data_IF_870334953810
#
_entry.id   IF_870334953810
#
_cell.length_a   1.000
_cell.length_b   1.000
_cell.length_c   1.000
_cell.angle_alpha   90.00
_cell.angle_beta   90.00
_cell.angle_gamma   90.00
#
_symmetry.space_group_name_H-M   'P 1'
#
loop_
_entity.id
_entity.type
_entity.pdbx_description
1 polymer ?
#
# COMPACT_ATOMS: atom_id res chain seq x y z
N UNK A 1 45.74 24.54 12.22
CA UNK A 1 44.85 24.69 13.30
C UNK A 1 43.80 25.29 13.25
N UNK A 2 42.69 24.85 12.63
CA UNK A 2 40.99 25.11 12.76
C UNK A 2 40.32 25.50 14.23
N UNK A 3 40.21 26.98 14.57
CA UNK A 3 40.14 26.42 15.75
C UNK A 3 38.34 26.44 15.99
N UNK A 4 38.14 25.51 17.37
CA UNK A 4 37.07 25.04 17.40
C UNK A 4 36.12 25.64 17.33
N UNK A 5 35.75 27.12 17.65
CA UNK A 5 35.34 28.64 16.84
C UNK A 5 34.72 28.86 15.37
N UNK A 6 35.74 28.38 14.86
CA UNK A 6 35.87 28.39 13.21
C UNK A 6 35.26 27.51 12.48
N UNK A 7 35.18 25.80 12.88
CA UNK A 7 34.52 24.87 12.85
C UNK A 7 33.01 25.43 13.04
N UNK A 8 32.41 25.29 14.49
CA UNK A 8 31.41 25.53 14.58
C UNK A 8 30.37 26.65 13.63
N UNK A 9 30.98 27.81 13.36
CA UNK A 9 30.59 29.10 12.36
C UNK A 9 30.49 28.21 11.52
N UNK A 10 31.34 27.52 10.83
CA UNK A 10 31.32 26.84 9.37
C UNK A 10 30.12 25.69 9.33
N UNK A 11 30.08 25.00 10.19
CA UNK A 11 28.99 24.02 10.17
C UNK A 11 27.02 24.63 10.11
N UNK A 12 27.09 25.72 10.91
CA UNK A 12 26.36 26.30 11.04
C UNK A 12 25.48 27.04 10.24
N UNK A 13 26.59 28.06 9.33
CA UNK A 13 26.60 28.13 8.38
C UNK A 13 26.34 27.32 7.02
N UNK A 14 26.54 26.22 6.92
CA UNK A 14 26.45 24.90 5.93
C UNK A 14 24.99 24.82 6.18
N UNK A 15 24.47 24.57 8.18
CA UNK A 15 22.91 23.97 7.94
C UNK A 15 22.22 25.39 7.85
N UNK A 16 21.99 26.37 7.91
CA UNK A 16 21.47 27.62 7.64
C UNK A 16 21.60 27.59 6.31
N UNK A 17 22.45 27.51 5.06
CA UNK A 17 22.23 27.68 3.47
C UNK A 17 21.44 26.34 3.37
N UNK A 18 21.50 25.58 3.83
CA UNK A 18 20.66 24.17 3.46
C UNK A 18 19.00 24.16 3.64
N UNK A 19 19.04 24.78 4.85
CA UNK A 19 17.38 24.72 5.30
C UNK A 19 16.76 26.22 4.39
N UNK A 20 18.00 26.90 3.96
CA UNK A 20 17.30 28.68 3.44
C UNK A 20 16.74 27.48 1.87
N UNK A 21 17.64 26.59 1.27
CA UNK A 21 17.51 26.18 -0.14
C UNK A 21 16.22 25.16 0.05
N UNK A 22 16.11 24.15 1.09
CA UNK A 22 14.55 23.68 1.68
C UNK A 22 13.58 24.19 1.63
N UNK A 23 13.76 25.48 2.44
CA UNK A 23 12.75 26.21 2.57
C UNK A 23 12.13 26.93 1.21
N UNK A 24 12.94 27.20 0.11
CA UNK A 24 12.90 27.86 -0.72
C UNK A 24 12.21 26.91 -1.85
N UNK A 25 12.40 25.80 -2.13
CA UNK A 25 11.97 24.80 -2.41
C UNK A 25 10.42 24.46 -2.03
N UNK A 26 10.17 24.05 -0.75
CA UNK A 26 9.04 23.76 -0.15
C UNK A 26 7.69 25.02 -0.43
N UNK A 27 8.42 26.47 -0.88
CA UNK A 27 7.50 27.18 -1.08
C UNK A 27 7.09 27.62 -2.41
N UNK A 28 8.07 27.04 -3.05
CA UNK A 28 7.68 26.87 -4.65
C UNK A 28 6.70 25.93 -5.00
N UNK A 29 6.75 25.03 -4.14
CA UNK A 29 5.60 23.73 -4.47
C UNK A 29 4.26 24.62 -4.38
N UNK A 30 3.69 25.27 -3.91
CA UNK A 30 2.63 26.02 -3.86
C UNK A 30 1.64 25.81 -4.57
N UNK A 31 1.16 25.80 -5.45
CA UNK A 31 0.35 25.67 -6.64
C UNK A 31 -0.51 24.11 -6.86
N UNK A 32 -0.42 23.61 -6.09
CA UNK A 32 -1.42 22.42 -6.58
C UNK A 32 -3.13 22.80 -6.42
N UNK A 33 -3.08 23.27 -7.94
CA UNK A 33 -4.75 23.72 -8.53
C UNK A 33 -6.16 22.06 -8.30
N UNK A 34 -5.34 21.61 -7.97
CA UNK A 34 -5.97 19.72 -8.38
C UNK A 34 -6.32 19.38 -6.81
N UNK A 35 -7.55 19.60 -6.54
CA UNK A 35 -8.42 18.97 -5.29
C UNK A 35 -8.73 17.33 -5.43
N UNK A 36 -8.66 16.22 -5.07
CA UNK A 36 -9.20 14.97 -4.79
C UNK A 36 -9.44 14.35 -3.80
N UNK A 37 -11.39 14.05 -4.06
CA UNK A 37 -11.71 13.89 -2.79
C UNK A 37 -11.84 12.39 -2.67
N UNK A 38 -11.01 11.74 -1.55
CA UNK A 38 -10.42 10.36 -1.20
C UNK A 38 -12.06 10.01 -0.51
N UNK A 39 -12.94 8.48 -0.74
CA UNK A 39 -13.49 7.87 0.79
C UNK A 39 -12.44 7.22 1.07
N UNK A 40 -12.33 6.89 2.00
CA UNK A 40 -11.13 5.48 2.89
C UNK A 40 -12.48 5.13 3.74
N UNK A 41 -12.00 3.77 3.27
CA UNK A 41 -12.67 2.72 4.27
C UNK A 41 -11.76 2.05 5.30
N UNK A 42 -12.13 1.94 6.50
CA UNK A 42 -11.59 0.92 7.54
C UNK A 42 -12.12 0.74 8.01
N UNK A 43 -12.75 -1.02 7.79
CA UNK A 43 -13.55 -1.69 8.35
C UNK A 43 -12.97 -2.30 9.70
N UNK A 44 -12.13 -2.21 10.03
CA UNK A 44 -11.57 -3.05 11.32
C UNK A 44 -11.35 -4.45 11.69
N UNK A 45 -11.48 -5.38 10.43
CA UNK A 45 -11.80 -6.40 10.50
C UNK A 45 -10.78 -7.02 10.86
N UNK A 46 -10.54 -7.85 11.97
CA UNK A 46 -9.15 -8.91 12.43
C UNK A 46 -9.07 -9.70 11.51
N UNK A 47 -7.88 -9.73 11.02
CA UNK A 47 -7.24 -10.62 10.15
C UNK A 47 -7.33 -12.14 10.05
N UNK A 48 -6.91 -12.25 12.01
CA UNK A 48 -6.86 -13.86 11.68
C UNK A 48 -8.13 -14.56 11.52
N UNK A 49 -9.32 -13.78 11.65
CA UNK A 49 -10.96 -14.33 11.53
C UNK A 49 -11.30 -13.99 9.99
N UNK A 50 -10.85 -13.08 9.43
CA UNK A 50 -11.06 -12.71 8.22
C UNK A 50 -11.22 -14.03 6.79
N UNK A 51 -10.59 -14.76 7.02
CA UNK A 51 -10.90 -15.77 5.71
C UNK A 51 -11.81 -16.92 5.91
N UNK A 52 -11.65 -17.32 7.54
CA UNK A 52 -12.90 -17.84 7.87
C UNK A 52 -14.27 -17.56 7.86
N UNK A 53 -14.77 -16.27 8.03
CA UNK A 53 -15.74 -15.37 7.48
C UNK A 53 -16.04 -14.89 5.87
N UNK A 54 -15.51 -15.62 5.39
CA UNK A 54 -15.19 -15.14 4.02
C UNK A 54 -16.47 -14.60 3.60
N UNK A 55 -17.60 -15.36 3.12
CA UNK A 55 -18.95 -14.62 2.78
C UNK A 55 -18.97 -13.13 3.37
N UNK A 56 -19.57 -13.04 4.94
CA UNK A 56 -19.85 -12.38 5.80
C UNK A 56 -19.02 -10.84 5.23
N UNK A 57 -17.71 -11.24 5.41
CA UNK A 57 -16.60 -10.27 5.04
C UNK A 57 -16.58 -9.62 3.76
N UNK A 58 -17.06 -10.18 3.20
CA UNK A 58 -17.30 -9.90 1.60
C UNK A 58 -18.14 -8.93 1.51
N UNK A 59 -19.69 -9.56 2.14
CA UNK A 59 -20.71 -8.70 1.99
C UNK A 59 -20.30 -7.44 2.87
N UNK A 60 -20.20 -8.07 4.08
CA UNK A 60 -19.48 -6.23 4.86
C UNK A 60 -18.91 -4.81 4.17
N UNK A 61 -17.94 -5.86 3.36
CA UNK A 61 -17.21 -4.85 2.83
C UNK A 61 -17.83 -4.26 1.34
N UNK A 62 -18.90 -4.63 0.28
CA UNK A 62 -19.69 -4.70 -0.55
C UNK A 62 -20.65 -3.12 0.27
N UNK A 63 -21.47 -3.63 1.45
CA UNK A 63 -21.97 -2.66 1.92
C UNK A 63 -20.96 -1.05 2.41
N UNK A 64 -20.15 -1.24 3.09
CA UNK A 64 -19.09 -0.31 3.14
C UNK A 64 -18.80 0.41 1.86
N UNK A 65 -18.22 -0.20 0.44
CA UNK A 65 -18.08 0.58 -0.68
C UNK A 65 -19.53 0.96 -0.99
N UNK A 66 -20.79 0.70 -0.48
CA UNK A 66 -22.12 1.45 -1.30
C UNK A 66 -22.17 2.37 -0.55
N UNK A 67 -21.76 3.12 0.89
CA UNK A 67 -22.19 3.72 1.94
C UNK A 67 -20.79 4.59 1.23
N UNK A 68 -19.57 4.23 0.99
CA UNK A 68 -18.11 4.92 0.59
C UNK A 68 -18.65 6.06 -0.45
N UNK A 69 -19.37 5.37 -1.70
CA UNK A 69 -19.73 6.30 -3.17
C UNK A 69 -20.61 7.12 -3.06
N UNK A 70 -21.55 6.42 -1.67
CA UNK A 70 -22.55 7.60 -1.88
C UNK A 70 -22.13 9.18 -1.10
N UNK A 71 -20.92 8.83 -0.61
CA UNK A 71 -20.66 10.36 -0.29
C UNK A 71 -20.00 11.24 -1.51
N UNK A 72 -20.00 10.81 -2.75
CA UNK A 72 -19.70 11.15 -3.91
C UNK A 72 -18.22 11.76 -4.15
N UNK A 73 -17.26 10.80 -3.77
CA UNK A 73 -15.87 10.96 -3.72
C UNK A 73 -15.10 10.80 -5.15
N UNK A 74 -13.96 11.24 -5.82
CA UNK A 74 -13.30 10.94 -6.45
C UNK A 74 -12.82 9.42 -6.65
N UNK A 75 -12.18 8.63 -5.36
CA UNK A 75 -11.44 7.90 -5.52
C UNK A 75 -12.12 7.20 -4.26
N UNK A 76 -12.15 5.75 -4.10
CA UNK A 76 -12.54 5.11 -2.68
C UNK A 76 -11.44 4.28 -2.72
N UNK A 77 -11.10 4.04 -1.76
CA UNK A 77 -9.47 3.25 -1.06
C UNK A 77 -10.14 2.39 -0.40
N UNK A 78 -9.90 1.19 -0.04
CA UNK A 78 -10.13 -0.29 0.84
C UNK A 78 -8.13 -0.69 1.30
N UNK A 79 -8.34 -0.53 2.92
CA UNK A 79 -6.91 -1.03 3.23
C UNK A 79 -6.33 -2.04 2.49
N UNK A 80 -4.91 -2.58 3.19
CA UNK A 80 -4.07 -3.36 2.67
C UNK A 80 -5.06 -5.14 2.69
N UNK A 81 -5.11 -6.02 1.85
CA UNK A 81 -5.91 -7.12 1.88
C UNK A 81 -7.68 -7.47 2.26
N UNK A 82 -7.97 -6.33 1.66
CA UNK A 82 -9.34 -5.64 2.33
C UNK A 82 -10.44 -6.87 2.17
N UNK A 83 -10.39 -7.56 1.25
CA UNK A 83 -11.32 -8.61 1.27
C UNK A 83 -10.65 -10.13 0.88
N UNK A 84 -10.90 -10.97 1.75
CA UNK A 84 -10.20 -12.54 1.82
C UNK A 84 -10.69 -13.43 0.83
N UNK A 85 -10.47 -12.55 -0.22
CA UNK A 85 -10.34 -13.21 -1.61
C UNK A 85 -9.18 -13.01 -2.89
N UNK A 86 -8.53 -14.09 -3.66
CA UNK A 86 -8.15 -13.40 -4.70
C UNK A 86 -8.38 -13.00 -6.13
N UNK A 87 -8.62 -11.82 -6.09
CA UNK A 87 -9.16 -11.39 -6.85
C UNK A 87 -9.13 -11.07 -8.13
N UNK A 88 -7.87 -11.18 -8.72
CA UNK A 88 -7.25 -11.84 -10.18
C UNK A 88 -8.56 -12.73 -10.59
N UNK A 89 -8.18 -13.71 -9.73
CA UNK A 89 -8.81 -15.20 -9.91
C UNK A 89 -10.66 -15.39 -9.45
N UNK A 90 -10.79 -14.97 -8.67
CA UNK A 90 -12.34 -14.53 -8.04
C UNK A 90 -13.10 -13.69 -8.65
N UNK A 91 -13.26 -14.03 -10.18
CA UNK A 91 -14.18 -13.10 -11.00
C UNK A 91 -15.20 -13.00 -10.75
N UNK A 92 -15.80 -13.56 -9.83
CA UNK A 92 -17.37 -13.32 -9.14
C UNK A 92 -17.29 -11.41 -8.14
N UNK A 93 -16.02 -11.88 -6.80
CA UNK A 93 -16.12 -10.75 -5.73
C UNK A 93 -15.67 -9.72 -6.83
N UNK A 94 -14.57 -9.73 -7.86
CA UNK A 94 -14.14 -8.68 -8.66
C UNK A 94 -15.61 -8.09 -9.31
N UNK A 95 -16.51 -8.74 -9.99
CA UNK A 95 -17.15 -8.08 -10.56
C UNK A 95 -18.45 -7.97 -10.30
N UNK A 96 -18.96 -8.10 -8.38
CA UNK A 96 -19.31 -7.06 -7.88
C UNK A 96 -18.87 -6.00 -7.27
N UNK A 97 -17.70 -5.96 -7.01
CA UNK A 97 -17.22 -4.17 -7.25
C UNK A 97 -16.96 -3.98 -8.19
N UNK A 98 -16.71 -4.42 -9.55
CA UNK A 98 -16.93 -3.32 -10.78
C UNK A 98 -17.81 -2.98 -11.33
N UNK A 99 -19.42 -4.05 -10.45
CA UNK A 99 -20.49 -3.29 -10.92
C UNK A 99 -21.22 -1.62 -10.00
N UNK A 100 -20.63 -1.82 -9.24
CA UNK A 100 -20.44 -0.55 -7.66
C UNK A 100 -19.41 0.24 -8.30
N UNK A 101 -18.69 0.09 -8.62
CA UNK A 101 -17.49 1.05 -9.29
C UNK A 101 -18.12 1.39 -10.80
N UNK A 102 -18.63 0.98 -12.10
CA UNK A 102 -19.10 1.21 -12.81
C UNK A 102 -20.76 2.05 -12.62
N UNK A 103 -21.74 1.55 -11.92
CA UNK A 103 -22.75 2.02 -11.67
C UNK A 103 -22.55 3.64 -11.35
N UNK A 104 -21.75 3.52 -9.91
CA UNK A 104 -21.86 4.76 -9.11
C UNK A 104 -20.09 6.25 -10.71
N UNK A 105 -19.88 5.09 -11.46
CA UNK A 105 -19.05 6.10 -12.07
C UNK A 105 -17.35 6.51 -10.86
N UNK A 106 -17.18 5.89 -10.04
CA UNK A 106 -16.58 5.82 -8.90
C UNK A 106 -15.04 5.08 -9.13
N UNK A 107 -13.84 4.88 -9.11
CA UNK A 107 -13.07 4.15 -9.17
C UNK A 107 -12.60 3.38 -7.71
N UNK A 108 -12.05 2.20 -7.36
CA UNK A 108 -12.14 1.66 -6.36
C UNK A 108 -10.57 1.61 -6.45
N UNK A 109 -9.62 1.83 -5.59
CA UNK A 109 -7.96 0.82 -4.96
C UNK A 109 -8.35 0.32 -3.80
N UNK A 110 -7.91 -1.24 -4.07
CA UNK A 110 -8.63 -2.50 -2.92
C UNK A 110 -7.37 -3.66 -2.71
N UNK A 111 -6.76 -3.31 -1.36
CA UNK A 111 -5.43 -4.65 -1.43
C UNK A 111 -6.23 -5.80 -1.26
N UNK A 112 -5.44 -6.72 -2.26
CA UNK A 112 -5.54 -8.41 -2.55
C UNK A 112 -4.62 -9.16 -2.47
N UNK A 113 -4.36 -10.38 -2.31
CA UNK A 113 -3.36 -11.45 -3.03
C UNK A 113 -3.51 -11.65 -4.22
N UNK A 114 -2.62 -11.33 -4.98
CA UNK A 114 -2.54 -11.80 -6.29
C UNK A 114 -1.31 -13.25 -6.56
N UNK A 115 -1.92 -14.10 -6.84
CA UNK A 115 -0.82 -15.19 -7.59
C UNK A 115 -0.27 -15.14 -8.59
N UNK A 116 1.12 -15.80 -9.16
CA UNK A 116 0.96 -16.13 -10.15
C UNK A 116 1.96 -17.56 -10.80
N UNK A 117 1.88 -18.72 -11.56
CA UNK A 117 2.49 -19.70 -12.00
C UNK A 117 3.76 -19.43 -12.87
N UNK A 118 4.65 -19.93 -12.07
CA UNK A 118 6.13 -20.02 -12.92
C UNK A 118 6.96 -21.06 -13.25
N UNK A 119 7.20 -21.97 -13.47
CA UNK A 119 8.06 -22.82 -13.71
C UNK A 119 7.77 -24.10 -12.43
N UNK A 120 6.43 -24.33 -12.64
CA UNK A 120 5.59 -24.96 -12.09
C UNK A 120 5.28 -25.11 -10.51
N UNK A 121 5.96 -23.79 -9.89
CA UNK A 121 5.33 -23.40 -8.52
C UNK A 121 4.62 -21.43 -8.75
N UNK A 122 3.54 -22.04 -7.41
CA UNK A 122 2.62 -21.01 -7.09
C UNK A 122 4.02 -19.69 -6.38
N UNK A 123 3.56 -18.66 -7.13
CA UNK A 123 4.18 -17.58 -6.03
C UNK A 123 2.74 -16.83 -5.57
N UNK A 124 3.31 -15.74 -4.21
CA UNK A 124 2.01 -15.38 -3.68
C UNK A 124 2.80 -13.64 -3.85
N UNK A 125 1.51 -12.78 -4.28
CA UNK A 125 2.01 -11.56 -4.23
C UNK A 125 1.28 -10.75 -3.38
N UNK A 126 1.49 -9.74 -1.91
CA UNK A 126 0.59 -8.67 -1.71
C UNK A 126 0.71 -7.55 -2.88
N UNK A 127 -0.30 -7.36 -3.25
CA UNK A 127 -0.97 -6.42 -3.94
C UNK A 127 -2.13 -5.45 -4.06
N UNK A 128 -2.05 -4.61 -4.52
CA UNK A 128 -3.09 -3.70 -4.81
C UNK A 128 -3.68 -3.58 -6.41
N UNK A 129 -5.18 -3.76 -6.26
CA UNK A 129 -5.68 -3.58 -7.54
C UNK A 129 -6.31 -2.56 -7.73
N UNK A 130 -6.32 -1.88 -8.77
CA UNK A 130 -7.59 -0.56 -9.27
C UNK A 130 -8.11 -1.06 -9.53
N UNK A 131 -9.52 -0.56 -9.92
CA UNK A 131 -11.04 -0.65 -10.66
C UNK A 131 -11.44 0.48 -11.31
N UNK A 132 -11.21 0.83 -12.34
CA UNK A 132 -11.66 1.84 -13.40
C UNK A 132 -13.02 1.70 -13.58
N UNK A 133 -13.97 2.61 -13.64
CA UNK A 133 -15.56 2.50 -14.41
C UNK A 133 -15.17 1.71 -15.71
N UNK A 134 -15.63 0.90 -16.47
CA UNK A 134 -15.92 -0.02 -17.72
C UNK A 134 -14.32 -0.10 -18.05
N UNK A 135 -13.58 -0.58 -17.14
CA UNK A 135 -12.28 -0.63 -17.93
C UNK A 135 -11.56 -1.95 -17.56
N UNK A 136 -10.44 -2.28 -17.80
CA UNK A 136 -9.92 -3.50 -17.07
C UNK A 136 -8.99 -2.76 -15.66
N UNK A 137 -9.17 -3.73 -14.67
CA UNK A 137 -8.23 -3.43 -13.76
C UNK A 137 -6.56 -3.18 -14.01
N UNK A 138 -5.65 -2.42 -13.02
CA UNK A 138 -4.41 -2.78 -12.85
C UNK A 138 -4.26 -3.10 -11.75
N UNK A 139 -2.83 -3.75 -11.76
CA UNK A 139 -2.36 -4.30 -10.48
C UNK A 139 -0.85 -3.49 -10.13
N UNK A 140 -0.75 -3.05 -8.65
CA UNK A 140 0.67 -3.33 -8.19
C UNK A 140 0.71 -4.60 -7.17
N UNK A 141 2.22 -4.97 -7.45
CA UNK A 141 2.83 -6.07 -6.66
C UNK A 141 3.53 -5.26 -5.40
N UNK A 142 3.75 -5.11 -4.45
CA UNK A 142 4.09 -5.33 -2.98
C UNK A 142 5.82 -5.25 -3.63
N UNK A 143 6.99 -4.49 -3.70
CA UNK A 143 7.97 -4.68 -4.51
C UNK A 143 8.97 -4.81 -2.58
N UNK A 144 9.08 -4.27 -1.66
CA UNK A 144 9.61 -4.29 -0.45
C UNK A 144 8.85 -5.12 0.75
N UNK A 145 9.20 -6.43 0.50
CA UNK A 145 8.40 -7.34 1.91
C UNK A 145 8.88 -7.08 3.21
N UNK A 146 7.97 -7.26 3.85
CA UNK A 146 8.69 -7.30 5.35
C UNK A 146 9.55 -8.28 5.50
N UNK A 147 10.58 -7.81 6.09
CA UNK A 147 11.53 -9.28 6.33
C UNK A 147 11.19 -9.99 8.12
N UNK A 148 10.83 -11.16 7.72
CA UNK A 148 10.77 -12.67 8.35
C UNK A 148 9.32 -12.66 8.74
N UNK A 149 8.38 -11.53 8.07
CA UNK A 149 7.28 -11.71 8.24
C UNK A 149 6.62 -12.18 7.05
N UNK A 150 7.14 -11.33 5.57
CA UNK A 150 6.58 -11.87 4.35
C UNK A 150 7.29 -12.84 3.52
N UNK A 151 8.76 -12.70 3.81
CA UNK A 151 9.78 -13.77 3.31
C UNK A 151 10.53 -14.27 4.09
N UNK A 152 11.42 -15.15 4.07
CA UNK A 152 12.56 -15.86 4.79
C UNK A 152 13.92 -15.06 4.56
N UNK A 153 14.81 -14.78 4.84
CA UNK A 153 15.75 -13.63 4.46
C UNK A 153 16.72 -15.00 4.84
N UNK A 154 16.64 -16.17 5.52
CA UNK A 154 17.99 -16.98 5.67
C UNK A 154 17.25 -18.28 5.68
N UNK A 155 16.16 -18.88 4.58
CA UNK A 155 15.35 -20.33 4.83
C UNK A 155 16.47 -21.54 5.29
N UNK A 156 17.77 -21.78 4.76
CA UNK A 156 18.42 -23.31 5.19
C UNK A 156 18.39 -22.74 6.25
N UNK A 157 18.88 -21.75 7.15
CA UNK A 157 19.09 -21.61 8.73
C UNK A 157 18.12 -21.53 9.43
N UNK A 158 16.45 -21.02 8.87
CA UNK A 158 15.42 -21.51 9.99
C UNK A 158 14.65 -22.54 9.88
N UNK A 159 14.90 -22.99 8.53
CA UNK A 159 14.46 -24.54 8.58
C UNK A 159 14.61 -25.79 8.97
N UNK A 160 15.32 -25.23 10.31
CA UNK A 160 15.65 -26.73 11.36
C UNK A 160 14.90 -25.98 12.30
N UNK A 161 15.04 -24.83 12.57
CA UNK A 161 13.84 -24.16 13.86
C UNK A 161 12.16 -24.62 13.72
N UNK A 162 12.21 -24.51 12.50
CA UNK A 162 10.34 -24.68 12.11
C UNK A 162 9.79 -26.13 13.35
N UNK A 163 10.69 -27.08 13.52
CA UNK A 163 10.53 -28.21 13.86
C UNK A 163 10.06 -28.12 15.29
N UNK A 164 10.40 -26.99 16.15
CA UNK A 164 10.37 -26.45 17.59
C UNK A 164 9.09 -25.64 17.61
N UNK A 165 8.20 -26.04 17.01
CA UNK A 165 6.79 -25.39 17.24
C UNK A 165 6.70 -24.10 17.28
N UNK A 166 7.78 -23.41 16.69
CA UNK A 166 7.29 -22.08 16.55
C UNK A 166 6.98 -21.66 15.31
N UNK A 167 5.29 -21.79 15.67
CA UNK A 167 4.50 -21.35 14.62
C UNK A 167 4.67 -19.67 14.31
N UNK A 168 5.64 -19.35 13.27
CA UNK A 168 5.66 -18.19 12.69
C UNK A 168 5.58 -18.67 11.38
N UNK A 169 3.94 -17.88 11.01
CA UNK A 169 3.13 -17.83 9.71
C UNK A 169 4.00 -17.36 8.77
N UNK A 170 4.97 -17.83 8.54
CA UNK A 170 5.72 -16.79 7.11
C UNK A 170 5.28 -16.68 5.85
N UNK A 171 4.69 -15.75 5.56
CA UNK A 171 4.13 -15.78 4.05
C UNK A 171 5.07 -15.62 3.30
N UNK A 172 4.38 -16.89 2.28
CA UNK A 172 5.69 -17.02 1.35
C UNK A 172 5.39 -16.09 -0.21
N UNK A 173 5.96 -15.02 0.31
CA UNK A 173 5.04 -13.58 -0.44
C UNK A 173 6.66 -13.41 -1.82
N UNK A 174 6.65 -13.35 -3.16
CA UNK A 174 7.16 -13.06 -3.65
C UNK A 174 7.44 -11.48 -3.81
N UNK A 175 8.38 -10.39 -4.05
CA UNK A 175 8.66 -9.09 -4.42
C UNK A 175 8.04 -8.88 -5.58
N UNK A 176 7.09 -7.65 -6.07
CA UNK A 176 6.77 -7.20 -7.53
C UNK A 176 8.21 -6.08 -7.79
N UNK A 177 8.38 -5.85 -9.10
CA UNK A 177 9.32 -5.80 -9.79
C UNK A 177 9.45 -3.91 -10.38
N UNK A 178 7.88 -3.90 -10.53
CA UNK A 178 7.15 -2.68 -11.44
C UNK A 178 6.91 -1.44 -10.05
N UNK A 179 7.25 -0.62 -10.51
CA UNK A 179 6.61 0.53 -9.41
C UNK A 179 5.13 1.13 -10.50
N UNK A 180 4.16 0.92 -10.02
CA UNK A 180 3.11 1.14 -11.25
C UNK A 180 2.42 1.91 -10.51
N UNK A 181 2.11 3.29 -11.64
CA UNK A 181 1.36 4.75 -11.55
C UNK A 181 0.02 4.26 -12.34
N UNK A 182 -0.84 4.69 -11.25
CA UNK A 182 -2.38 4.58 -11.80
C UNK A 182 -2.65 6.16 -11.90
N UNK A 183 -3.81 5.95 -12.93
CA UNK A 183 -4.37 7.01 -13.64
C UNK A 183 -5.61 7.27 -13.51
N UNK A 184 -6.73 7.97 -13.28
CA UNK A 184 -7.77 8.31 -13.75
C UNK A 184 -8.37 10.00 -13.63
N UNK A 185 -8.83 10.39 -13.70
CA UNK A 185 -9.62 12.06 -13.98
C UNK A 185 -8.58 12.86 -14.10
N UNK A 186 -7.27 12.62 -15.08
CA UNK A 186 -6.37 13.11 -14.82
C UNK A 186 -5.09 13.61 -13.90
N UNK A 187 -5.41 12.43 -13.00
CA UNK A 187 -4.62 12.10 -11.73
C UNK A 187 -3.66 11.15 -11.69
N UNK A 188 -2.50 11.40 -11.56
CA UNK A 188 -1.46 10.03 -11.19
C UNK A 188 -0.87 9.89 -10.04
N UNK A 189 -1.41 9.04 -9.58
CA UNK A 189 -0.93 8.24 -8.30
C UNK A 189 -0.51 6.99 -8.35
N UNK A 190 0.12 6.76 -7.29
CA UNK A 190 0.55 5.34 -6.61
C UNK A 190 0.21 5.23 -5.47
N UNK A 191 0.78 3.41 -4.93
CA UNK A 191 0.36 2.98 -3.98
C UNK A 191 1.31 2.58 -3.39
N UNK A 192 1.38 2.26 -1.58
CA UNK A 192 2.59 2.14 -1.17
C UNK A 192 1.84 1.18 -0.20
N UNK A 193 2.35 0.07 -0.10
CA UNK A 193 1.58 -1.47 0.91
C UNK A 193 2.24 -1.39 2.39
N UNK A 194 1.70 -1.01 3.18
CA UNK A 194 2.26 -1.10 4.64
C UNK A 194 3.69 -0.32 4.71
N UNK A 195 4.53 -1.61 4.80
CA UNK A 195 6.15 -1.87 5.66
C UNK A 195 6.83 -0.56 4.33
N UNK A 196 6.30 -0.44 2.73
CA UNK A 196 6.57 0.38 1.56
C UNK A 196 7.05 1.90 2.61
N UNK A 197 5.73 2.47 3.10
CA UNK A 197 5.84 3.67 3.71
C UNK A 197 6.93 4.22 4.65
N UNK A 198 7.72 3.07 4.97
CA UNK A 198 8.85 3.34 5.62
C UNK A 198 9.80 3.57 5.05
N UNK A 199 10.04 3.91 3.31
CA UNK A 199 11.55 3.48 2.90
C UNK A 199 11.27 4.72 1.96
N UNK A 200 12.19 5.63 2.63
CA UNK A 200 12.36 6.97 1.28
C UNK A 200 12.29 6.74 0.09
N UNK A 201 13.27 5.95 -0.02
CA UNK A 201 13.20 5.48 -1.40
C UNK A 201 12.27 4.84 -2.42
N UNK A 202 11.51 3.99 -1.98
CA UNK A 202 10.52 4.11 -2.51
C UNK A 202 9.44 5.64 -3.21
N UNK A 203 8.88 5.99 -1.84
CA UNK A 203 8.19 7.27 -2.62
C UNK A 203 8.98 8.05 -3.23
N UNK A 204 9.88 8.35 -3.10
CA UNK A 204 10.94 9.25 -4.18
C UNK A 204 10.98 9.05 -5.66
N UNK A 205 10.78 7.20 -5.77
CA UNK A 205 11.01 6.70 -7.45
C UNK A 205 9.84 6.85 -7.68
N UNK A 206 8.59 6.94 -6.92
CA UNK A 206 7.00 6.37 -7.39
C UNK A 206 6.65 8.19 -7.87
N UNK A 207 7.40 9.87 -6.99
CA UNK A 207 7.21 10.52 -7.94
C UNK A 207 8.30 11.03 -9.09
N UNK A 208 9.45 10.17 -8.93
CA UNK A 208 10.16 10.65 -10.34
C UNK A 208 9.97 9.68 -11.38
N UNK A 209 8.60 8.93 -11.29
CA UNK A 209 7.91 8.74 -12.31
C UNK A 209 6.79 9.30 -11.86
N UNK A 210 6.10 10.16 -11.88
CA UNK A 210 4.99 11.09 -12.11
C UNK A 210 3.63 10.92 -11.62
N UNK A 211 3.80 10.39 -10.29
CA UNK A 211 2.90 10.12 -9.06
C UNK A 211 3.16 11.64 -8.48
N UNK A 212 1.70 12.40 -8.66
CA UNK A 212 1.02 13.46 -8.34
C UNK A 212 0.54 13.48 -6.77
N UNK A 213 0.48 12.43 -6.21
CA UNK A 213 -0.15 11.52 -4.47
C UNK A 213 0.18 10.11 -4.64
N UNK A 214 0.32 10.14 -3.61
CA UNK A 214 0.48 8.73 -2.79
C UNK A 214 -0.66 8.21 -1.71
N UNK A 215 -1.21 6.75 -2.00
CA UNK A 215 -2.11 5.81 -0.93
C UNK A 215 -1.76 5.49 -0.13
N UNK A 216 -1.63 5.31 0.91
CA UNK A 216 -0.65 4.09 1.98
C UNK A 216 -2.14 3.25 2.23
N UNK A 217 -1.71 1.89 1.63
CA UNK A 217 -2.71 1.07 2.71
C UNK A 217 -1.84 0.04 3.24
N UNK A 218 -2.57 -0.15 4.46
CA UNK A 218 -1.82 -0.78 5.67
C UNK A 218 -2.80 -1.54 6.48
N UNK A 219 -2.25 -2.70 7.33
CA UNK A 219 -3.16 -3.41 8.22
C UNK A 219 -2.43 -3.82 9.21
N UNK A 220 -2.44 -2.85 10.06
CA UNK A 220 -1.91 -2.94 11.27
C UNK A 220 -2.68 -4.30 12.42
N UNK A 221 -3.88 -4.23 12.23
CA UNK A 221 -4.44 -5.53 12.88
C UNK A 221 -3.06 -6.83 13.10
N UNK A 222 -2.54 -6.75 12.30
CA UNK A 222 -1.20 -7.98 12.98
C UNK A 222 -0.40 -7.31 13.84
N UNK A 223 -0.41 -6.43 14.30
CA UNK A 223 0.28 -5.57 15.74
C UNK A 223 -0.24 -5.00 16.62
N UNK A 224 -1.64 -5.87 16.58
CA UNK A 224 -2.11 -5.68 17.83
C UNK A 224 -2.01 -5.73 19.18
N UNK A 225 -1.54 -5.45 20.19
CA UNK A 225 -0.84 -5.65 21.56
C UNK A 225 0.40 -5.09 21.34
N UNK A 226 0.80 -4.43 20.48
CA UNK A 226 2.21 -3.86 20.22
C UNK A 226 2.16 -2.47 19.99
N UNK A 227 3.63 -1.80 20.06
CA UNK A 227 3.53 -0.80 20.14
C UNK A 227 3.71 -0.05 18.35
N UNK A 228 3.74 -1.78 17.39
CA UNK A 228 3.77 -1.57 16.43
C UNK A 228 2.89 0.07 15.45
N UNK A 229 1.83 0.15 15.69
CA UNK A 229 0.37 0.81 15.03
C UNK A 229 0.77 2.25 15.21
N UNK A 230 2.00 2.55 16.37
CA UNK A 230 2.41 3.65 17.19
C UNK A 230 3.47 4.59 16.18
N UNK A 231 4.19 3.73 15.72
CA UNK A 231 5.52 3.75 15.39
C UNK A 231 5.10 3.25 13.44
N UNK A 232 3.99 2.97 13.04
CA UNK A 232 4.47 3.04 11.42
C UNK A 232 2.92 3.91 11.02
#
# INVERSE_FOLDING_TARGET
NISLKNGLSFITVIIFGISIIGWSKIHNLSNFNKIVNVAIVQPNVDPNIKWQNKKRIISFMDSLHLEAVNLDPDLVVFPETALPSYLVRDSRTRNMLQKTVNYHNVPLLTGTIHTSFEMNKRYYFNSSMFIKPNEKFNLYSKIHLVPFAEYDLFPAFFHPLSKLNINIDRGNFKAGDNYTIFEFNDYLFSNLICYESSIPDVSRKFVEQGAEFLVIQANDGWLKGSYGPYQH
#
